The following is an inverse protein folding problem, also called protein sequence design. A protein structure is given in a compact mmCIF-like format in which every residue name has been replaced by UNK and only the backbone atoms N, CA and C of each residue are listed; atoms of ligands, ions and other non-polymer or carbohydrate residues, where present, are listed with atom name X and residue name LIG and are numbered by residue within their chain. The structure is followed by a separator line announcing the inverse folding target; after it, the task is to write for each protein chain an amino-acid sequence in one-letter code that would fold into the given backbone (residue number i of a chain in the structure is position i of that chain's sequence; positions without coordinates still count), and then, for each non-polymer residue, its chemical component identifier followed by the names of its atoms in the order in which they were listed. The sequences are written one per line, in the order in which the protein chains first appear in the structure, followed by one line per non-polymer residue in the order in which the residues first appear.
data_IF_033915328839
#
_entry.id   IF_033915328839
#
_cell.length_a   1.000
_cell.length_b   1.000
_cell.length_c   1.000
_cell.angle_alpha   90.00
_cell.angle_beta   90.00
_cell.angle_gamma   90.00
#
_symmetry.space_group_name_H-M   'P 1'
#
loop_
_entity.id
_entity.type
_entity.pdbx_description
1 polymer ?
#
# COMPACT_ATOMS: atom_id res chain seq x y z
N UNK A 1 -16.88 12.26 -3.63
CA UNK A 1 -15.51 11.96 -4.14
C UNK A 1 -16.19 12.04 -6.05
N UNK A 2 -16.47 12.60 -6.58
CA UNK A 2 -16.42 12.82 -8.25
C UNK A 2 -16.07 13.32 -8.86
N UNK A 3 -15.01 12.91 -9.52
CA UNK A 3 -14.21 13.98 -10.79
C UNK A 3 -14.03 12.54 -11.42
N UNK A 4 -14.17 13.69 -12.89
CA UNK A 4 -14.47 12.75 -14.34
C UNK A 4 -12.71 12.27 -14.37
N UNK A 5 -12.78 10.61 -14.47
CA UNK A 5 -11.27 10.38 -14.56
C UNK A 5 -10.73 9.65 -13.60
N UNK A 6 -10.00 8.89 -13.95
CA UNK A 6 -9.48 7.64 -12.81
C UNK A 6 -8.12 8.08 -11.86
N UNK A 7 -7.30 8.94 -12.98
CA UNK A 7 -6.43 10.09 -12.30
C UNK A 7 -6.81 11.10 -11.19
N UNK A 8 -8.07 12.10 -12.15
CA UNK A 8 -8.15 12.57 -10.99
C UNK A 8 -8.68 12.21 -9.92
N UNK A 9 -9.69 11.08 -9.55
CA UNK A 9 -10.01 10.41 -8.65
C UNK A 9 -8.88 10.32 -7.71
N UNK A 10 -7.80 9.59 -8.21
CA UNK A 10 -6.30 9.00 -7.62
C UNK A 10 -6.22 10.37 -6.71
N UNK A 11 -5.80 11.56 -7.72
CA UNK A 11 -5.48 12.58 -7.33
C UNK A 11 -6.35 13.67 -5.87
N UNK A 12 -7.74 13.14 -6.31
CA UNK A 12 -8.37 13.81 -5.41
C UNK A 12 -8.21 12.64 -4.07
N UNK A 13 -8.56 11.53 -4.17
CA UNK A 13 -7.98 10.99 -2.60
C UNK A 13 -6.99 11.34 -2.15
N UNK A 14 -5.34 11.75 -2.53
CA UNK A 14 -4.53 11.74 -2.16
C UNK A 14 -4.66 13.05 -1.30
N UNK A 15 -4.91 14.12 -2.26
CA UNK A 15 -5.20 15.54 -1.53
C UNK A 15 -5.94 15.32 -0.49
N UNK A 16 -7.34 14.60 -0.80
CA UNK A 16 -7.89 14.51 0.33
C UNK A 16 -7.64 14.29 1.98
N UNK A 17 -6.48 13.41 1.99
CA UNK A 17 -6.02 12.75 2.79
C UNK A 17 -4.81 13.57 3.40
N UNK A 18 -4.31 14.06 2.71
CA UNK A 18 -2.92 14.76 3.13
C UNK A 18 -3.40 16.32 3.08
N UNK A 19 -4.44 16.64 3.18
CA UNK A 19 -5.10 17.88 3.45
C UNK A 19 -6.04 18.08 5.04
N UNK A 20 -7.08 16.23 5.33
CA UNK A 20 -7.64 16.63 6.39
C UNK A 20 -6.79 15.46 7.33
N UNK A 21 -6.06 14.26 6.99
CA UNK A 21 -5.72 13.66 7.78
C UNK A 21 -6.54 11.87 7.40
N UNK A 22 -7.66 12.25 6.91
CA UNK A 22 -8.43 11.15 7.22
C UNK A 22 -8.41 9.82 6.10
N UNK A 23 -7.74 9.09 6.63
CA UNK A 23 -7.25 8.18 5.25
C UNK A 23 -8.51 6.73 4.89
N UNK A 24 -9.79 6.83 5.74
CA UNK A 24 -10.57 6.13 5.28
C UNK A 24 -11.30 6.13 4.04
N UNK A 25 -11.58 7.23 3.45
CA UNK A 25 -12.38 7.41 2.32
C UNK A 25 -11.16 7.81 1.32
N UNK A 26 -10.03 8.09 1.21
CA UNK A 26 -8.97 8.28 0.41
C UNK A 26 -8.36 6.71 0.24
N UNK A 27 -8.39 5.76 1.28
CA UNK A 27 -8.21 4.43 0.66
C UNK A 27 -8.88 3.40 0.10
N UNK A 28 -10.01 3.89 0.78
CA UNK A 28 -11.02 3.16 -0.31
C UNK A 28 -11.36 3.94 -1.52
N UNK A 29 -11.56 4.73 -1.98
CA UNK A 29 -11.39 5.46 -3.37
C UNK A 29 -10.02 4.64 -3.86
N UNK A 30 -8.93 4.70 -3.44
CA UNK A 30 -7.82 4.15 -4.17
C UNK A 30 -7.84 2.30 -4.69
N UNK A 31 -8.39 1.86 -3.74
CA UNK A 31 -8.19 0.04 -3.99
C UNK A 31 -8.95 -0.06 -5.16
N UNK A 32 -10.16 0.26 -5.93
CA UNK A 32 -10.58 -0.11 -7.16
C UNK A 32 -9.84 0.10 -8.37
N UNK A 33 -8.39 1.15 -8.09
CA UNK A 33 -7.52 1.04 -8.86
C UNK A 33 -6.47 0.29 -9.15
N UNK A 34 -6.66 -0.59 -7.89
CA UNK A 34 -5.49 -2.14 -8.23
C UNK A 34 -6.22 -3.18 -8.77
N UNK A 35 -7.53 -2.84 -9.77
CA UNK A 35 -7.72 -4.05 -10.27
C UNK A 35 -6.88 -4.45 -11.23
N UNK A 36 -6.24 -4.02 -11.91
CA UNK A 36 -5.41 -4.47 -12.95
C UNK A 36 -4.48 -5.53 -12.90
N UNK A 37 -4.08 -5.72 -11.54
CA UNK A 37 -2.84 -6.45 -10.79
C UNK A 37 -3.95 -8.17 -10.83
N UNK A 38 -4.99 -8.10 -10.60
CA UNK A 38 -5.54 -9.47 -10.28
C UNK A 38 -5.33 -10.14 -12.16
N UNK A 39 -5.31 -8.89 -13.37
CA UNK A 39 -4.69 -9.54 -14.56
C UNK A 39 -3.76 -9.68 -15.09
N UNK A 40 -2.63 -9.36 -14.03
CA UNK A 40 -1.09 -9.08 -14.14
C UNK A 40 -0.37 -8.17 -15.00
N UNK A 41 -1.32 -7.33 -15.04
CA UNK A 41 -1.06 -5.78 -16.23
C UNK A 41 -0.98 -4.79 -14.55
N UNK A 42 0.32 -4.09 -15.03
CA UNK A 42 0.28 -2.81 -14.13
C UNK A 42 0.22 -1.39 -15.49
N UNK A 43 0.16 -0.31 -14.77
CA UNK A 43 -0.35 0.89 -15.75
C UNK A 43 0.70 2.07 -14.79
N UNK A 44 1.05 3.55 -15.10
CA UNK A 44 1.45 4.70 -14.41
C UNK A 44 0.77 5.25 -13.43
N UNK A 45 -1.02 4.52 -13.48
CA UNK A 45 -2.04 5.04 -12.16
C UNK A 45 -2.14 3.71 -11.31
N UNK A 46 -2.06 2.43 -11.54
CA UNK A 46 -1.26 1.34 -10.58
C UNK A 46 -0.70 1.93 -9.48
N UNK A 47 0.77 2.14 -10.49
CA UNK A 47 2.16 2.36 -9.61
C UNK A 47 1.86 3.33 -9.04
N UNK A 48 1.25 4.68 -8.88
CA UNK A 48 0.93 5.85 -8.21
C UNK A 48 0.10 5.57 -6.81
N UNK A 49 -0.81 4.77 -7.36
CA UNK A 49 -1.99 3.96 -6.54
C UNK A 49 -1.12 3.63 -5.12
N UNK A 50 -0.56 2.26 -5.91
CA UNK A 50 0.69 2.05 -4.85
C UNK A 50 1.27 2.30 -3.82
N UNK A 51 2.28 3.77 -4.31
CA UNK A 51 3.37 4.28 -3.80
C UNK A 51 2.10 5.25 -2.87
N UNK A 52 0.63 6.17 -3.20
CA UNK A 52 -0.25 6.64 -1.91
C UNK A 52 -0.39 5.65 -0.89
N UNK A 53 -1.14 4.34 -1.84
CA UNK A 53 -1.51 3.29 -0.29
C UNK A 53 0.29 3.29 0.67
N UNK A 54 1.49 2.93 0.27
CA UNK A 54 2.23 2.89 1.36
C UNK A 54 2.53 4.37 1.94
N UNK A 55 2.25 5.34 1.24
CA UNK A 55 2.45 6.55 2.22
C UNK A 55 1.43 6.84 3.24
N UNK A 56 0.08 6.12 3.14
CA UNK A 56 -0.66 6.30 4.22
C UNK A 56 -0.57 5.21 5.26
N UNK A 57 0.45 4.42 4.73
CA UNK A 57 0.57 3.21 5.75
C UNK A 57 -0.26 2.50 6.53
N UNK A 58 -0.16 1.79 7.89
CA UNK A 58 -1.01 1.22 8.54
C UNK A 58 -2.84 1.15 7.98
N UNK A 59 -3.28 2.49 7.87
CA UNK A 59 -4.78 2.47 7.36
C UNK A 59 -4.96 1.85 6.03
N UNK A 60 -4.16 1.76 5.07
CA UNK A 60 -4.00 0.93 3.83
C UNK A 60 -3.92 -0.57 4.10
N UNK A 61 -4.40 -1.12 5.70
CA UNK A 61 -4.16 -2.76 5.20
C UNK A 61 -4.81 -3.39 4.58
N UNK A 62 -6.34 -2.88 3.41
CA UNK A 62 -6.89 -3.15 2.84
C UNK A 62 -6.20 -3.58 1.45
N UNK A 63 -5.57 -3.05 1.00
CA UNK A 63 -4.25 -3.65 -0.06
C UNK A 63 -3.18 -4.63 0.18
N UNK A 64 -3.42 -4.80 0.72
CA UNK A 64 -1.86 -5.87 1.35
C UNK A 64 -2.14 -7.04 0.72
N UNK A 65 -3.33 -7.95 0.46
CA UNK A 65 -3.27 -9.11 -0.51
C UNK A 65 -2.81 -8.75 -1.79
N UNK A 66 -3.28 -7.93 -2.32
CA UNK A 66 -2.89 -7.17 -3.70
C UNK A 66 -1.66 -7.25 -3.83
N UNK A 67 -0.57 -6.65 -2.48
CA UNK A 67 0.74 -6.35 -3.00
C UNK A 67 1.67 -7.41 -2.31
N UNK A 68 1.12 -8.10 -1.51
CA UNK A 68 1.41 -9.89 -1.68
C UNK A 68 1.59 -10.27 -2.67
N UNK A 69 0.20 -10.69 -3.62
CA UNK A 69 0.20 -10.92 -4.51
C UNK A 69 1.79 -10.61 -5.61
N UNK A 70 1.52 -9.53 -6.11
CA UNK A 70 2.58 -8.55 -6.44
C UNK A 70 3.83 -9.62 -6.20
N UNK A 71 3.98 -9.20 -5.24
CA UNK A 71 5.89 -9.80 -4.21
C UNK A 71 6.31 -10.72 -4.44
N UNK A 72 5.14 -11.94 -4.83
CA UNK A 72 5.13 -13.39 -5.08
C UNK A 72 5.08 -14.02 -5.79
N UNK A 73 4.57 -12.98 -6.91
CA UNK A 73 4.03 -14.06 -8.27
C UNK A 73 5.43 -13.97 -9.45
N UNK A 74 5.84 -15.54 -9.51
CA UNK A 74 6.88 -15.47 -10.78
C UNK A 74 6.42 -14.11 -11.90
N UNK A 75 5.28 -14.25 -12.11
CA UNK A 75 4.65 -13.16 -13.83
C UNK A 75 5.52 -11.80 -13.96
N UNK A 76 5.95 -11.54 -15.06
CA UNK A 76 5.63 -9.92 -15.04
C UNK A 76 4.82 -9.28 -15.12
N UNK A 77 4.18 -7.59 -14.43
CA UNK A 77 3.03 -6.95 -14.73
C UNK A 77 3.29 -6.37 -15.83
N UNK A 78 4.46 -6.16 -16.56
CA UNK A 78 4.53 -5.33 -17.56
C UNK A 78 6.45 -5.73 -17.99
N UNK A 79 6.64 -4.40 -19.06
CA UNK A 79 8.43 -5.00 -19.18
C UNK A 79 8.94 -5.02 -17.89
N UNK A 80 10.28 -5.24 -18.19
CA UNK A 80 11.28 -5.43 -16.89
C UNK A 80 11.48 -3.94 -16.02
N UNK A 81 11.67 -2.50 -16.58
CA UNK A 81 12.31 -1.68 -15.69
C UNK A 81 10.42 -1.51 -15.26
N UNK A 82 9.13 -1.44 -15.63
CA UNK A 82 8.32 -1.07 -15.30
C UNK A 82 8.14 -2.39 -13.86
N UNK A 83 8.47 -3.76 -14.23
CA UNK A 83 8.15 -4.80 -13.38
C UNK A 83 8.76 -4.53 -12.06
N UNK A 84 10.14 -4.30 -11.96
CA UNK A 84 11.30 -3.73 -11.01
C UNK A 84 10.57 -2.86 -10.34
N UNK A 85 9.93 -1.81 -10.76
CA UNK A 85 9.38 -0.47 -10.50
C UNK A 85 8.12 -0.85 -9.30
N UNK A 86 7.53 -1.62 -9.80
CA UNK A 86 6.11 -2.49 -9.19
C UNK A 86 6.28 -2.86 -7.85
N UNK A 87 7.20 -3.74 -7.99
CA UNK A 87 7.89 -4.68 -7.00
C UNK A 87 8.60 -3.94 -6.54
N UNK A 88 9.27 -2.98 -6.53
CA UNK A 88 10.13 -2.03 -5.32
C UNK A 88 9.12 -1.10 -4.71
N UNK A 89 7.89 -1.10 -5.19
CA UNK A 89 6.92 0.20 -4.87
C UNK A 89 6.35 -0.51 -3.74
N UNK A 90 6.00 -1.82 -4.24
CA UNK A 90 5.10 -2.87 -3.14
C UNK A 90 5.57 -3.57 -1.98
N UNK A 91 6.78 -3.55 -2.54
CA UNK A 91 7.61 -4.09 -1.25
C UNK A 91 7.61 -2.80 0.07
N UNK A 92 8.13 -1.42 -0.60
CA UNK A 92 8.10 -0.13 0.11
C UNK A 92 6.78 -0.44 0.89
N UNK A 93 5.47 -0.60 0.39
CA UNK A 93 4.33 -0.04 0.88
C UNK A 93 4.05 -1.17 1.32
N UNK A 94 4.35 -2.66 1.59
CA UNK A 94 3.87 -3.71 2.55
C UNK A 94 4.76 -2.89 3.91
N UNK A 95 6.13 -2.70 3.63
CA UNK A 95 6.57 -2.28 4.78
C UNK A 95 6.17 -1.36 5.33
N UNK A 96 5.80 0.01 5.09
CA UNK A 96 4.49 0.93 5.69
C UNK A 96 3.50 0.85 6.39
N UNK A 97 2.51 0.14 5.43
CA UNK A 97 1.21 -0.54 5.50
C UNK A 97 1.13 -1.58 7.36
N UNK A 98 2.43 -2.82 6.82
CA UNK A 98 2.33 -3.68 8.30
C UNK A 98 4.02 -3.40 8.57
N UNK A 99 4.46 -2.43 9.38
CA UNK A 99 5.73 -2.05 10.32
C UNK A 99 5.77 -3.44 11.03
N UNK A 100 6.41 -4.33 10.75
CA UNK A 100 6.54 -5.46 11.91
C UNK A 100 6.82 -5.03 12.95
N UNK A 101 5.80 -5.95 13.62
CA UNK A 101 5.77 -5.24 15.30
C UNK A 101 7.05 -5.93 15.73
N UNK A 102 7.99 -4.63 15.58
CA UNK A 102 9.35 -5.35 16.22
C UNK A 102 8.62 -5.30 17.92
N UNK A 103 9.09 -6.48 18.25
CA UNK A 103 9.00 -7.04 19.70
C UNK A 103 8.52 -6.11 21.14
N UNK A 104 7.96 -6.41 21.89
CA UNK A 104 7.29 -5.71 23.74
C UNK A 104 8.64 -5.75 23.71
N UNK A 105 9.39 -4.50 24.26
CA UNK A 105 10.30 -4.62 25.40
C UNK A 105 10.14 -6.12 26.18
N UNK A 106 11.35 -6.19 26.98
CA UNK A 106 11.31 -7.26 28.21
C UNK A 106 9.98 -7.42 29.45
N UNK A 107 9.61 -8.73 29.27
CA UNK A 107 9.05 -8.82 30.20
C UNK A 107 10.12 -8.52 31.77
N UNK A 108 9.44 -7.59 32.45
CA UNK A 108 10.56 -7.00 33.70
C UNK A 108 10.79 -7.87 34.76
N UNK A 109 12.02 -8.17 35.66
CA UNK A 109 12.13 -8.25 37.03
C UNK A 109 10.79 -8.61 37.78
N UNK A 110 11.73 -9.39 38.35
CA UNK A 110 10.76 -9.71 39.68
C UNK A 110 11.01 -11.19 40.25
N UNK A 111 11.50 -11.74 41.40
CA UNK A 111 11.23 -12.83 42.20
C UNK A 111 12.22 -14.33 41.89
N UNK A 112 13.09 -14.43 42.96
CA UNK A 112 13.38 -14.07 44.56
C UNK A 112 14.41 -14.59 45.28
N UNK A 113 15.31 -13.79 46.19
CA UNK A 113 15.82 -14.66 47.46
C UNK A 113 14.64 -14.58 48.52
N UNK A 114 14.94 -16.01 48.67
CA UNK A 114 15.84 -15.91 50.03
C UNK A 114 16.59 -16.52 50.08
#
# INVERSE_FOLDING_TARGET
LTCPGAWSRVGAADAWWRITGDAAPAVAALLPELAPLAGHTTTPLVLRTVRILGAVGGPAAAALPALHEVTSSPRRYGGIPVDEELHRAARAALTAIAPTRTRPPGTGSGAGRP
#
